data_IF_412121436398
#
_entry.id   IF_412121436398
#
_cell.length_a   1.000
_cell.length_b   1.000
_cell.length_c   1.000
_cell.angle_alpha   90.00
_cell.angle_beta   90.00
_cell.angle_gamma   90.00
#
_symmetry.space_group_name_H-M   'P 1'
#
loop_
_entity.id
_entity.type
_entity.pdbx_description
1 polymer ?
#
# COMPACT_ATOMS: atom_id res chain seq x y z
N UNK A 1 -29.77 -2.03 13.68
CA UNK A 1 -28.45 -2.15 14.02
C UNK A 1 -27.81 -1.91 13.08
N UNK A 2 -26.61 -0.83 13.07
CA UNK A 2 -25.49 -0.87 12.28
C UNK A 2 -24.62 -1.67 12.75
N UNK A 3 -24.36 -2.44 11.43
CA UNK A 3 -23.21 -3.00 11.21
C UNK A 3 -22.10 -2.17 11.68
N UNK A 4 -21.05 -2.19 12.38
CA UNK A 4 -20.02 -1.56 11.86
C UNK A 4 -19.05 -2.24 11.35
N UNK A 5 -19.33 -1.57 9.98
CA UNK A 5 -18.73 -2.43 9.08
C UNK A 5 -16.78 -1.89 9.31
N UNK A 6 -16.01 -3.29 9.06
CA UNK A 6 -14.37 -3.32 9.73
C UNK A 6 -13.80 -2.33 8.62
N UNK A 7 -13.15 -1.59 8.59
CA UNK A 7 -12.46 -1.19 7.84
C UNK A 7 -11.45 -1.52 7.14
N UNK A 8 -11.49 -1.84 6.05
CA UNK A 8 -10.60 -2.66 5.28
C UNK A 8 -9.17 -2.91 5.62
N UNK A 9 -8.61 -1.27 5.82
CA UNK A 9 -6.99 -1.10 6.40
C UNK A 9 -6.66 -2.22 8.07
N UNK A 10 -8.27 -2.42 8.56
CA UNK A 10 -7.70 -3.70 10.09
C UNK A 10 -7.13 -4.57 9.47
N UNK A 11 -8.21 -5.41 8.09
CA UNK A 11 -7.92 -6.18 7.49
C UNK A 11 -5.59 -6.74 7.39
N UNK A 12 -5.73 -5.54 6.64
CA UNK A 12 -3.92 -5.34 6.16
C UNK A 12 -3.41 -5.22 7.63
N UNK A 13 -3.68 -4.63 8.60
CA UNK A 13 -2.99 -4.53 9.74
C UNK A 13 -3.17 -5.62 10.88
N UNK A 14 -3.87 -6.42 10.88
CA UNK A 14 -4.21 -7.46 11.98
C UNK A 14 -3.66 -8.41 12.72
N UNK A 15 -2.45 -8.04 11.98
CA UNK A 15 -1.22 -8.83 13.19
C UNK A 15 0.02 -8.07 13.49
N UNK A 16 0.08 -6.74 12.86
CA UNK A 16 1.05 -5.59 12.65
C UNK A 16 0.86 -5.15 14.29
N UNK A 17 2.46 -5.17 15.02
CA UNK A 17 2.56 -4.45 16.23
C UNK A 17 1.98 -3.51 15.95
N UNK A 18 1.37 -2.82 17.28
CA UNK A 18 0.54 -1.38 17.30
C UNK A 18 1.20 -0.02 16.94
N UNK A 19 2.76 -0.11 17.19
CA UNK A 19 3.98 1.02 16.94
C UNK A 19 3.89 0.76 15.03
N UNK A 20 3.74 0.30 14.03
CA UNK A 20 3.52 -0.01 13.07
C UNK A 20 2.53 -0.20 12.55
N UNK A 21 1.19 -0.61 12.73
CA UNK A 21 -0.54 -0.20 12.59
C UNK A 21 -1.10 0.88 12.76
N UNK A 22 -0.86 1.50 13.60
CA UNK A 22 -1.27 3.02 14.31
C UNK A 22 -0.87 4.05 13.57
N UNK A 23 0.47 4.58 13.06
CA UNK A 23 0.78 5.25 11.71
C UNK A 23 -0.21 4.99 10.23
N UNK A 24 0.03 3.66 9.84
CA UNK A 24 -0.98 3.20 9.14
C UNK A 24 -2.02 3.35 8.96
N UNK A 25 -3.04 3.16 10.38
CA UNK A 25 -4.21 3.35 10.28
C UNK A 25 -4.85 4.92 10.26
N UNK A 26 -4.16 5.49 10.82
CA UNK A 26 -3.94 7.48 11.00
C UNK A 26 -3.99 7.76 9.42
N UNK A 27 -3.08 7.58 8.40
CA UNK A 27 -3.34 7.84 7.38
C UNK A 27 -4.12 7.48 6.24
N UNK A 28 -4.70 6.38 6.19
CA UNK A 28 -5.19 5.51 5.98
C UNK A 28 -6.85 6.56 6.61
N UNK A 29 -7.57 6.97 7.50
CA UNK A 29 -8.67 7.05 8.06
C UNK A 29 -8.03 9.21 7.26
N UNK A 30 -6.97 9.65 7.86
CA UNK A 30 -7.00 10.67 6.89
C UNK A 30 -7.53 11.26 5.86
N UNK A 31 -6.39 9.87 4.78
CA UNK A 31 -6.85 9.93 2.91
C UNK A 31 -8.04 9.63 2.48
N UNK A 32 -8.69 8.52 3.23
CA UNK A 32 -10.23 8.15 2.83
C UNK A 32 -11.08 9.14 3.23
N UNK A 33 -10.99 9.68 4.36
CA UNK A 33 -12.33 10.91 4.39
C UNK A 33 -11.90 12.44 3.28
N UNK A 34 -10.42 12.82 3.21
CA UNK A 34 -10.62 13.66 1.96
C UNK A 34 -10.49 13.18 0.92
N UNK A 35 -10.75 11.90 0.26
CA UNK A 35 -10.94 10.86 -0.79
C UNK A 35 -12.41 11.39 -1.15
N UNK A 36 -13.16 10.82 0.10
CA UNK A 36 -14.69 10.81 0.64
C UNK A 36 -15.05 12.52 -0.10
N UNK A 37 -14.86 13.39 0.47
CA UNK A 37 -14.88 14.57 0.44
C UNK A 37 -14.26 15.44 -1.19
N UNK A 38 -13.28 14.83 -2.20
CA UNK A 38 -13.26 15.01 -3.43
C UNK A 38 -14.44 14.58 -4.18
N UNK A 39 -14.48 13.29 -3.68
CA UNK A 39 -15.18 12.55 -4.73
C UNK A 39 -16.57 13.10 -4.93
N UNK A 40 -17.62 13.74 -3.51
CA UNK A 40 -18.53 14.11 -3.41
C UNK A 40 -18.76 15.35 -3.68
N UNK A 41 -17.82 16.26 -3.48
CA UNK A 41 -17.48 17.35 -3.81
C UNK A 41 -17.64 18.25 -5.35
N UNK A 42 -16.68 17.21 -5.85
CA UNK A 42 -16.65 17.57 -7.26
C UNK A 42 -17.40 16.92 -8.65
N UNK A 43 -18.23 17.26 -9.12
CA UNK A 43 -18.83 16.27 -10.29
C UNK A 43 -18.30 15.70 -10.87
N UNK A 44 -17.18 16.02 -11.50
CA UNK A 44 -16.04 15.23 -12.72
C UNK A 44 -15.95 13.87 -11.81
N UNK A 45 -15.51 13.69 -10.36
CA UNK A 45 -15.40 12.36 -10.12
C UNK A 45 -16.91 11.33 -9.69
N UNK A 46 -17.48 11.68 -10.01
CA UNK A 46 -19.43 10.77 -9.78
C UNK A 46 -19.17 9.48 -10.25
N UNK A 47 -18.50 9.49 -10.93
CA UNK A 47 -18.29 7.95 -11.67
C UNK A 47 -17.57 7.48 -10.58
N UNK A 48 -16.98 7.73 -9.65
CA UNK A 48 -16.48 7.13 -8.55
C UNK A 48 -17.43 6.99 -7.16
N UNK A 49 -18.45 7.55 -7.40
CA UNK A 49 -19.30 7.71 -6.37
C UNK A 49 -20.36 6.03 -6.03
N UNK A 50 -20.33 5.62 -7.08
CA UNK A 50 -21.04 4.36 -7.19
C UNK A 50 -19.70 3.19 -6.64
N UNK A 51 -18.66 3.23 -6.82
CA UNK A 51 -17.45 2.59 -6.75
C UNK A 51 -16.82 2.65 -5.07
N UNK A 52 -17.77 3.65 -3.82
CA UNK A 52 -16.59 3.86 -2.70
C UNK A 52 -16.09 2.64 -1.86
N UNK A 53 -16.67 1.64 -2.06
CA UNK A 53 -16.20 -0.01 -1.52
C UNK A 53 -14.65 0.25 -1.88
N UNK A 54 -14.61 0.19 -3.70
CA UNK A 54 -13.47 0.01 -4.49
C UNK A 54 -12.49 0.88 -4.01
N UNK A 55 -12.57 2.24 -4.01
CA UNK A 55 -12.14 3.32 -3.84
C UNK A 55 -10.97 2.87 -2.48
N UNK A 56 -12.53 2.95 -1.28
CA UNK A 56 -11.19 2.48 -0.13
C UNK A 56 -10.66 0.96 0.13
N UNK A 57 -10.72 -0.07 -1.15
CA UNK A 57 -9.96 -1.21 -1.02
C UNK A 57 -8.63 -0.82 -1.76
N UNK A 58 -8.84 -0.04 -2.59
CA UNK A 58 -7.33 0.46 -3.44
C UNK A 58 -6.60 1.67 -2.36
N UNK A 59 -7.33 2.93 -1.64
CA UNK A 59 -6.87 3.28 -0.71
C UNK A 59 -6.10 2.35 0.07
N UNK A 60 -6.56 1.33 0.67
CA UNK A 60 -5.72 0.41 1.78
C UNK A 60 -4.90 0.16 1.36
N UNK A 61 -4.92 -0.42 -0.15
CA UNK A 61 -3.81 -1.06 -0.58
C UNK A 61 -2.29 -0.74 -0.28
N UNK A 62 -2.86 0.97 -1.33
CA UNK A 62 -2.07 1.96 -1.73
C UNK A 62 -0.74 1.97 -0.53
N UNK A 63 -1.89 2.62 0.86
CA UNK A 63 -1.36 2.89 2.16
C UNK A 63 -0.36 1.86 2.75
N UNK A 64 -0.95 0.90 2.46
CA UNK A 64 -0.53 -0.67 2.96
C UNK A 64 1.13 -1.10 2.25
N UNK A 65 0.99 -0.45 0.94
CA UNK A 65 2.61 -0.33 -0.07
C UNK A 65 3.12 0.35 0.60
N UNK A 66 3.34 1.77 0.39
CA UNK A 66 4.21 2.66 0.96
C UNK A 66 4.15 2.81 2.57
N UNK A 67 3.63 2.06 3.41
CA UNK A 67 3.99 1.60 4.80
C UNK A 67 5.43 0.40 5.38
N UNK A 68 4.73 -0.61 4.14
CA UNK A 68 5.69 -2.03 4.54
C UNK A 68 6.07 -2.01 2.94
N UNK A 69 5.42 -2.59 2.03
CA UNK A 69 5.99 -3.34 0.60
C UNK A 69 7.36 -2.32 0.35
N UNK A 70 6.88 -0.88 0.28
CA UNK A 70 8.18 -0.89 -0.46
C UNK A 70 9.18 -0.35 0.34
N UNK A 71 9.17 -0.34 2.08
CA UNK A 71 10.35 -0.46 3.09
C UNK A 71 10.78 -1.71 2.78
N UNK A 72 10.25 -3.05 2.35
CA UNK A 72 10.79 -4.06 2.48
C UNK A 72 11.44 -4.46 1.13
N UNK A 73 11.01 -3.59 0.52
CA UNK A 73 11.61 -3.66 -1.09
C UNK A 73 13.06 -3.01 -0.71
N UNK A 74 13.25 -1.85 -0.21
CA UNK A 74 14.20 -0.61 0.12
C UNK A 74 15.61 -1.65 0.81
N UNK A 75 14.54 -2.83 1.96
CA UNK A 75 15.79 -3.93 3.18
C UNK A 75 16.48 -4.39 1.85
N UNK A 76 15.82 -5.08 1.06
CA UNK A 76 16.24 -5.98 0.28
C UNK A 76 17.29 -5.73 -0.63
N UNK A 77 17.37 -4.71 -1.18
CA UNK A 77 17.98 -3.86 -1.84
C UNK A 77 19.34 -3.26 -1.37
N UNK A 78 19.08 -3.05 -0.42
CA UNK A 78 20.05 -2.16 0.69
C UNK A 78 21.25 -3.40 0.96
N UNK A 79 20.07 -4.57 1.13
CA UNK A 79 21.35 -6.08 1.62
C UNK A 79 21.91 -6.57 0.39
N UNK A 80 21.12 -6.33 -0.94
CA UNK A 80 21.85 -6.77 -1.87
C UNK A 80 23.20 -5.76 -2.74
N UNK A 81 22.93 -4.62 -2.12
CA UNK A 81 24.08 -3.57 -2.25
C UNK A 81 25.48 -4.29 -1.44
N UNK A 82 25.03 -4.08 -0.29
CA UNK A 82 26.16 -4.27 0.86
C UNK A 82 26.95 -5.45 0.99
N UNK A 83 26.03 -7.03 0.43
CA UNK A 83 26.79 -7.84 0.50
C UNK A 83 27.58 -7.99 -0.54
N UNK A 84 27.13 -8.09 -1.62
CA UNK A 84 28.01 -7.64 -3.36
C UNK A 84 29.40 -7.28 -2.88
N UNK A 85 29.42 -6.16 -2.68
CA UNK A 85 31.03 -5.34 -2.25
C UNK A 85 31.55 -5.87 -0.97
N UNK A 86 31.42 -6.23 0.02
CA UNK A 86 32.19 -6.46 1.17
C UNK A 86 32.05 -8.37 1.27
N UNK A 87 31.67 -9.09 0.13
CA UNK A 87 31.58 -10.48 0.72
C UNK A 87 31.03 -10.81 2.17
N UNK A 88 30.20 -9.79 2.50
CA UNK A 88 29.11 -10.22 4.03
C UNK A 88 28.42 -11.15 4.07
N UNK A 89 28.36 -11.66 5.26
CA UNK A 89 26.99 -13.02 5.44
C UNK A 89 25.84 -12.63 5.94
N UNK A 90 25.80 -10.57 6.18
CA UNK A 90 24.77 -10.17 6.50
C UNK A 90 24.92 -8.73 7.42
N UNK A 91 23.66 -8.16 7.44
CA UNK A 91 24.10 -7.04 8.21
C UNK A 91 22.99 -6.79 9.47
N UNK A 92 23.72 -6.33 10.32
CA UNK A 92 23.64 -6.17 12.03
C UNK A 92 23.02 -4.97 12.53
N UNK A 93 21.98 -4.99 12.71
CA UNK A 93 20.86 -3.31 13.12
C UNK A 93 20.60 -3.96 14.83
N UNK A 94 21.46 -3.09 15.61
CA UNK A 94 21.00 -3.70 17.14
C UNK A 94 21.81 -5.29 17.06
N UNK A 95 20.12 -6.41 17.32
CA UNK A 95 20.41 -7.30 18.20
C UNK A 95 19.76 -7.83 16.69
N UNK A 96 19.49 -7.29 15.72
CA UNK A 96 18.88 -7.87 14.28
C UNK A 96 20.12 -8.00 13.61
N UNK A 97 19.71 -9.40 12.90
CA UNK A 97 20.79 -9.72 11.81
C UNK A 97 20.07 -9.93 10.33
N UNK A 98 20.03 -9.31 9.46
CA UNK A 98 19.54 -9.12 8.10
C UNK A 98 20.14 -9.75 7.50
N UNK A 99 19.97 -11.51 7.23
CA UNK A 99 21.04 -12.26 6.44
C UNK A 99 20.16 -12.34 5.22
N UNK A 100 21.05 -13.60 4.46
CA UNK A 100 20.09 -14.05 3.50
C UNK A 100 18.52 -14.87 3.63
N UNK A 101 18.37 -15.89 4.66
CA UNK A 101 16.71 -16.51 5.08
C UNK A 101 16.26 -15.08 5.77
N UNK A 102 16.57 -13.93 6.43
CA UNK A 102 15.95 -13.10 6.84
C UNK A 102 14.95 -12.35 5.41
N UNK A 103 15.93 -12.09 4.23
CA UNK A 103 15.75 -11.42 3.19
C UNK A 103 14.53 -12.20 1.89
N UNK A 104 15.40 -13.77 2.12
CA UNK A 104 14.11 -14.55 1.44
C UNK A 104 12.64 -14.57 1.81
N UNK A 105 12.37 -14.43 3.31
CA UNK A 105 11.34 -13.85 4.09
C UNK A 105 10.67 -12.78 3.35
N UNK A 106 11.51 -11.76 3.56
CA UNK A 106 11.08 -10.24 2.94
C UNK A 106 10.88 -10.88 1.36
N UNK A 107 11.55 -11.00 0.95
CA UNK A 107 11.17 -11.30 -1.03
C UNK A 107 9.53 -12.13 -0.81
N UNK A 108 9.32 -13.51 0.13
CA UNK A 108 7.99 -13.85 -0.76
C UNK A 108 7.12 -12.55 -0.05
N UNK A 109 6.99 -12.29 0.84
CA UNK A 109 5.65 -11.12 0.88
C UNK A 109 5.87 -10.20 0.23
N UNK A 110 7.08 -9.16 -0.43
CA UNK A 110 6.83 -8.69 -1.81
C UNK A 110 6.36 -9.36 -2.82
N UNK A 111 6.94 -10.36 -3.31
CA UNK A 111 6.09 -11.22 -4.30
C UNK A 111 4.98 -11.44 -4.23
N UNK A 112 4.22 -12.11 -3.35
CA UNK A 112 2.86 -12.32 -2.85
C UNK A 112 2.14 -11.25 -3.16
N UNK A 113 2.75 -9.52 -2.71
CA UNK A 113 1.56 -8.51 -3.09
C UNK A 113 2.09 -8.73 -4.48
N UNK A 114 2.93 -8.41 -5.28
CA UNK A 114 2.84 -7.98 -6.80
C UNK A 114 2.22 -9.06 -7.22
N UNK A 115 1.99 -9.90 -7.01
CA UNK A 115 1.30 -11.16 -8.02
C UNK A 115 0.24 -10.91 -7.36
N UNK A 116 -0.70 -10.43 -6.19
CA UNK A 116 -1.94 -9.83 -5.89
C UNK A 116 -2.23 -8.69 -6.82
N UNK A 117 -1.15 -7.94 -7.00
CA UNK A 117 -1.38 -6.65 -7.74
C UNK A 117 -1.37 -6.79 -9.52
N UNK A 118 -0.93 -8.07 -9.80
CA UNK A 118 -1.01 -8.75 -11.09
C UNK A 118 -2.32 -8.87 -11.78
N UNK A 119 -2.94 -10.23 -10.64
CA UNK A 119 -3.96 -10.84 -10.63
C UNK A 119 -5.25 -9.87 -11.01
N UNK A 120 -4.81 -8.47 -10.07
CA UNK A 120 -6.10 -7.84 -10.59
C UNK A 120 -5.71 -6.49 -11.70
N UNK A 121 -4.63 -7.02 -12.44
CA UNK A 121 -4.09 -6.05 -13.67
C UNK A 121 -4.14 -4.44 -13.04
N UNK A 122 -3.17 -4.96 -11.58
CA UNK A 122 -3.32 -3.38 -11.03
C UNK A 122 -2.00 -2.81 -11.36
N UNK A 123 -2.09 -1.81 -11.65
CA UNK A 123 -0.16 -1.26 -11.99
C UNK A 123 0.22 -0.70 -10.39
N UNK A 124 1.95 -0.96 -9.94
CA UNK A 124 2.33 -0.35 -9.05
C UNK A 124 2.48 1.24 -9.07
N UNK A 125 2.60 1.63 -10.17
CA UNK A 125 2.53 3.40 -10.62
C UNK A 125 1.05 3.88 -10.02
N UNK A 126 0.13 3.42 -10.13
CA UNK A 126 -1.17 3.50 -9.24
C UNK A 126 -0.72 4.55 -7.63
N UNK A 127 0.39 3.72 -6.94
CA UNK A 127 0.86 3.99 -5.66
C UNK A 127 1.48 5.07 -5.95
N UNK A 128 1.85 5.39 -6.37
CA UNK A 128 2.91 7.01 -6.52
C UNK A 128 2.18 8.01 -6.61
N UNK A 129 1.64 8.32 -5.25
CA UNK A 129 1.30 9.63 -5.23
C UNK A 129 1.51 10.72 -4.00
N UNK A 130 1.62 11.95 -3.97
CA UNK A 130 1.69 12.19 -2.56
C UNK A 130 0.21 13.30 -1.64
N UNK A 131 -0.88 13.80 -2.72
CA UNK A 131 -2.02 13.89 -2.45
C UNK A 131 -2.84 13.14 -2.97
N UNK A 132 -3.82 12.79 -1.59
CA UNK A 132 -5.16 11.98 -1.94
C UNK A 132 -6.03 12.93 -3.31
N UNK A 133 -5.83 13.85 -3.71
CA UNK A 133 -6.19 14.27 -4.87
C UNK A 133 -5.65 13.62 -5.91
N UNK A 134 -4.75 13.51 -5.92
CA UNK A 134 -3.62 13.07 -7.14
C UNK A 134 -3.95 11.13 -7.11
N UNK A 135 -4.40 10.48 -6.14
CA UNK A 135 -4.67 9.58 -5.61
C UNK A 135 -6.02 9.33 -6.82
N UNK A 136 -7.05 10.15 -6.24
CA UNK A 136 -8.86 10.35 -6.45
C UNK A 136 -8.62 10.46 -8.39
N UNK A 137 -7.23 11.14 -8.62
CA UNK A 137 -7.14 11.54 -10.11
C UNK A 137 -7.10 10.54 -11.09
N UNK A 138 -6.02 9.97 -10.61
CA UNK A 138 -5.28 8.08 -10.88
C UNK A 138 -6.40 7.28 -11.62
N UNK A 139 -7.75 7.59 -10.36
CA UNK A 139 -8.82 6.42 -10.00
C UNK A 139 -9.80 6.41 -11.02
N UNK A 140 -9.83 8.14 -11.39
CA UNK A 140 -10.90 8.39 -12.25
C UNK A 140 -10.73 8.34 -13.49
N UNK A 141 -9.24 8.41 -13.99
CA UNK A 141 -8.42 7.98 -15.09
C UNK A 141 -9.06 6.78 -16.02
N UNK A 142 -8.63 5.91 -14.83
CA UNK A 142 -8.49 4.61 -15.10
C UNK A 142 -10.44 4.27 -15.49
N UNK A 143 -11.10 4.40 -14.29
CA UNK A 143 -12.53 4.10 -14.64
C UNK A 143 -12.90 4.63 -15.78
N UNK A 144 -12.88 6.06 -16.22
CA UNK A 144 -13.25 6.95 -17.52
C UNK A 144 -12.57 6.13 -19.10
N UNK A 145 -11.20 5.38 -18.78
CA UNK A 145 -10.42 4.51 -19.83
C UNK A 145 -11.39 3.40 -20.36
N UNK A 146 -11.54 2.69 -18.98
CA UNK A 146 -12.55 1.28 -19.06
C UNK A 146 -13.90 1.29 -19.83
N UNK A 147 -14.03 2.85 -19.88
CA UNK A 147 -15.97 2.98 -20.28
C UNK A 147 -15.49 3.21 -21.58
N UNK A 148 -14.89 3.52 -22.44
CA UNK A 148 -14.85 3.80 -24.12
C UNK A 148 -14.01 2.68 -24.68
#
# INVERSE_FOLDING_TARGET
MNDKQIPIINIFTYKLPKRLSQPIYKDFEYRYKEALAIIIGYPKYAALKDELPTVELLLALSIFYNHIIANLDAAVTFHGLVTREDNVQGIRMGSYILNADEIRKLQSVIRFYHELMEKYNLSSSLWNYRLTLDFVQKLIIIKTRDNG
#
